data_IF_032338899288
#
_entry.id   IF_032338899288
#
_cell.length_a   1.000
_cell.length_b   1.000
_cell.length_c   1.000
_cell.angle_alpha   90.00
_cell.angle_beta   90.00
_cell.angle_gamma   90.00
#
_symmetry.space_group_name_H-M   'P 1'
#
loop_
_entity.id
_entity.type
_entity.pdbx_description
1 polymer ?
#
# COMPACT_ATOMS: atom_id res chain seq x y z
N UNK A 1 -5.11 -31.34 -7.85
CA UNK A 1 -5.19 -30.22 -7.89
C UNK A 1 -6.33 -29.04 -7.90
N UNK A 2 -6.09 -27.91 -7.77
CA UNK A 2 -7.11 -27.51 -7.61
C UNK A 2 -7.70 -25.70 -8.66
N UNK A 3 -8.64 -25.46 -8.97
CA UNK A 3 -8.35 -24.07 -9.63
C UNK A 3 -8.27 -23.40 -8.70
N UNK A 4 -7.82 -22.07 -9.67
CA UNK A 4 -7.34 -20.95 -8.94
C UNK A 4 -7.26 -19.18 -10.16
N UNK A 5 -7.07 -18.29 -9.24
CA UNK A 5 -7.26 -17.29 -10.18
C UNK A 5 -5.95 -17.80 -11.66
N UNK A 6 -5.20 -18.44 -11.55
CA UNK A 6 -4.31 -18.55 -12.93
C UNK A 6 -4.43 -19.94 -13.54
N UNK A 7 -6.04 -20.86 -13.25
CA UNK A 7 -5.83 -22.58 -13.51
C UNK A 7 -7.04 -21.97 -13.75
N UNK A 8 -7.33 -23.30 -14.49
CA UNK A 8 -8.96 -23.36 -15.23
C UNK A 8 -8.66 -24.60 -15.58
N UNK A 9 -9.91 -25.51 -14.64
CA UNK A 9 -9.82 -26.69 -15.50
C UNK A 9 -11.33 -26.73 -16.53
N UNK A 10 -10.92 -27.75 -18.19
CA UNK A 10 -12.14 -27.98 -18.23
C UNK A 10 -11.88 -29.67 -19.29
N UNK A 11 -13.13 -30.02 -18.94
CA UNK A 11 -13.54 -32.01 -19.32
C UNK A 11 -13.19 -31.46 -20.73
N UNK A 12 -14.10 -30.63 -21.20
CA UNK A 12 -14.27 -30.19 -22.86
C UNK A 12 -14.31 -29.07 -23.67
N UNK A 13 -14.38 -28.99 -24.75
CA UNK A 13 -13.87 -28.06 -25.19
C UNK A 13 -15.22 -27.12 -25.92
N UNK A 14 -15.70 -25.99 -25.05
CA UNK A 14 -16.73 -25.02 -25.10
C UNK A 14 -16.44 -24.07 -25.46
N UNK A 15 -17.38 -23.14 -25.73
CA UNK A 15 -17.35 -21.61 -26.07
C UNK A 15 -16.87 -21.11 -24.47
N UNK A 16 -16.94 -21.36 -23.44
CA UNK A 16 -17.02 -20.96 -22.12
C UNK A 16 -15.44 -20.55 -22.18
N UNK A 17 -14.56 -21.16 -22.25
CA UNK A 17 -12.69 -20.67 -21.88
C UNK A 17 -12.74 -19.70 -22.76
N UNK A 18 -12.94 -18.93 -23.62
CA UNK A 18 -12.68 -17.79 -24.10
C UNK A 18 -13.05 -16.66 -23.36
N UNK A 19 -14.05 -16.83 -22.07
CA UNK A 19 -14.21 -15.75 -21.49
C UNK A 19 -13.00 -16.07 -20.64
N UNK A 20 -12.45 -16.96 -20.23
CA UNK A 20 -11.23 -16.94 -19.50
C UNK A 20 -9.71 -16.68 -20.08
N UNK A 21 -10.26 -17.10 -21.23
CA UNK A 21 -8.93 -16.17 -22.09
C UNK A 21 -8.78 -15.04 -21.93
N UNK A 22 -9.86 -14.09 -22.39
CA UNK A 22 -10.32 -12.91 -22.36
C UNK A 22 -9.53 -12.02 -21.03
N UNK A 23 -9.82 -12.95 -19.81
CA UNK A 23 -9.29 -12.97 -18.46
C UNK A 23 -8.23 -12.53 -18.31
N UNK A 24 -7.64 -13.71 -18.50
CA UNK A 24 -5.88 -14.31 -18.85
C UNK A 24 -5.20 -13.21 -19.50
N UNK A 25 -5.78 -12.38 -20.15
CA UNK A 25 -5.19 -11.98 -21.26
C UNK A 25 -5.26 -10.14 -20.74
N UNK A 26 -6.62 -10.05 -19.87
CA UNK A 26 -6.63 -8.74 -19.59
C UNK A 26 -5.75 -8.44 -18.05
N UNK A 27 -5.47 -9.78 -17.23
CA UNK A 27 -4.90 -9.57 -16.05
C UNK A 27 -3.57 -10.41 -15.84
N UNK A 28 -3.00 -11.24 -14.47
CA UNK A 28 -1.97 -11.98 -14.44
C UNK A 28 -1.50 -13.02 -15.46
N UNK A 29 -2.35 -13.30 -16.98
CA UNK A 29 -2.33 -14.96 -17.61
C UNK A 29 -2.82 -15.65 -16.59
N UNK A 30 -2.54 -17.02 -17.69
CA UNK A 30 -2.88 -17.99 -17.00
C UNK A 30 -2.71 -19.15 -17.46
N UNK A 31 -3.28 -20.65 -16.99
CA UNK A 31 -3.44 -21.77 -17.59
C UNK A 31 -4.57 -22.88 -17.90
N UNK A 32 -5.17 -22.94 -19.31
CA UNK A 32 -6.32 -23.85 -19.08
C UNK A 32 -5.52 -24.85 -19.63
N UNK A 33 -6.36 -25.92 -18.62
CA UNK A 33 -5.84 -27.61 -18.86
C UNK A 33 -7.47 -27.96 -19.69
N UNK A 34 -7.29 -28.29 -20.46
CA UNK A 34 -8.49 -29.25 -21.27
C UNK A 34 -8.02 -31.05 -21.23
N UNK A 35 -9.70 -31.55 -21.03
CA UNK A 35 -9.44 -32.86 -20.98
C UNK A 35 -9.03 -33.34 -19.27
N UNK A 36 -9.54 -32.32 -18.92
CA UNK A 36 -9.55 -32.46 -16.72
C UNK A 36 -10.75 -32.25 -16.19
N UNK A 37 -10.80 -32.94 -15.67
CA UNK A 37 -12.45 -32.84 -14.45
C UNK A 37 -11.98 -31.65 -13.12
N UNK A 38 -12.96 -31.12 -12.79
CA UNK A 38 -13.15 -30.40 -11.83
C UNK A 38 -12.32 -30.39 -10.42
N UNK A 39 -12.12 -31.98 -10.50
CA UNK A 39 -11.63 -32.88 -9.31
C UNK A 39 -9.75 -32.53 -9.77
N UNK A 40 -9.77 -32.65 -11.30
CA UNK A 40 -8.42 -32.87 -11.79
C UNK A 40 -8.09 -33.97 -12.15
N UNK A 41 -8.62 -34.97 -12.56
CA UNK A 41 -8.56 -36.16 -13.34
C UNK A 41 -8.63 -36.57 -14.28
N UNK A 42 -7.36 -36.94 -14.98
CA UNK A 42 -7.41 -36.60 -16.90
C UNK A 42 -8.65 -37.97 -17.13
N UNK A 43 -9.29 -36.82 -18.26
CA UNK A 43 -10.64 -37.56 -18.60
C UNK A 43 -10.07 -38.06 -20.38
N UNK A 44 -9.31 -36.96 -20.80
CA UNK A 44 -8.76 -37.15 -21.73
C UNK A 44 -9.49 -36.45 -23.14
N UNK A 45 -8.90 -35.98 -24.38
CA UNK A 45 -9.94 -36.05 -25.31
C UNK A 45 -9.52 -36.63 -26.47
N UNK A 46 -10.61 -37.02 -27.42
CA UNK A 46 -10.96 -37.81 -28.11
C UNK A 46 -9.80 -37.66 -29.47
N UNK A 47 -10.01 -36.82 -30.04
CA UNK A 47 -8.91 -35.81 -30.92
C UNK A 47 -7.80 -34.48 -30.48
N UNK A 48 -7.13 -34.84 -30.25
CA UNK A 48 -5.84 -33.44 -29.28
C UNK A 48 -5.21 -32.81 -30.75
N UNK A 49 -5.07 -33.43 -31.34
CA UNK A 49 -4.96 -32.13 -32.76
C UNK A 49 -5.64 -31.60 -32.89
N UNK A 50 -6.83 -31.91 -34.05
CA UNK A 50 -7.91 -31.16 -34.17
C UNK A 50 -8.38 -30.41 -33.06
N UNK A 51 -8.54 -30.85 -31.81
CA UNK A 51 -9.17 -29.77 -30.39
C UNK A 51 -7.73 -28.51 -30.65
N UNK A 52 -6.50 -28.71 -30.78
CA UNK A 52 -5.23 -27.59 -30.83
C UNK A 52 -5.93 -26.58 -32.47
N UNK A 53 -6.44 -27.06 -33.62
CA UNK A 53 -6.76 -26.28 -34.42
C UNK A 53 -7.86 -25.30 -34.00
N UNK A 54 -8.85 -25.97 -33.22
CA UNK A 54 -10.28 -25.93 -32.76
C UNK A 54 -9.92 -24.98 -31.98
N UNK A 55 -9.39 -24.65 -30.94
CA UNK A 55 -8.96 -23.86 -29.78
C UNK A 55 -8.24 -22.35 -31.11
N UNK A 56 -7.54 -22.89 -31.52
CA UNK A 56 -7.41 -21.28 -32.07
C UNK A 56 -7.59 -21.11 -32.84
N UNK A 57 -8.55 -21.19 -33.59
CA UNK A 57 -9.34 -20.99 -34.49
C UNK A 57 -10.73 -20.26 -33.64
N UNK A 58 -11.25 -20.73 -32.74
CA UNK A 58 -11.94 -19.85 -31.89
C UNK A 58 -11.42 -18.86 -31.19
N UNK A 59 -10.12 -18.72 -30.62
CA UNK A 59 -9.60 -17.57 -30.03
C UNK A 59 -9.60 -16.62 -31.18
N UNK A 60 -8.66 -17.06 -32.13
CA UNK A 60 -8.40 -15.96 -32.84
C UNK A 60 -9.78 -15.24 -33.72
N UNK A 61 -11.04 -16.14 -34.10
CA UNK A 61 -12.23 -15.23 -34.26
C UNK A 61 -12.83 -14.42 -33.37
N UNK A 62 -12.71 -14.87 -32.17
CA UNK A 62 -13.66 -14.41 -31.02
C UNK A 62 -13.27 -13.15 -30.12
N UNK A 63 -11.93 -13.45 -30.05
CA UNK A 63 -11.03 -12.23 -28.81
C UNK A 63 -10.70 -11.40 -29.94
N UNK A 64 -10.64 -9.88 -29.23
CA UNK A 64 -9.65 -8.99 -30.03
C UNK A 64 -9.84 -7.65 -28.65
N UNK A 65 -8.57 -7.14 -28.52
CA UNK A 65 -7.14 -7.96 -29.58
C UNK A 65 -6.49 -9.45 -29.40
N UNK A 66 -5.74 -9.46 -30.71
CA UNK A 66 -5.42 -10.93 -30.48
C UNK A 66 -4.51 -11.32 -29.36
N UNK A 67 -4.91 -12.20 -28.62
CA UNK A 67 -3.87 -12.57 -27.46
C UNK A 67 -2.95 -13.11 -27.48
N UNK A 68 -2.07 -12.80 -26.62
CA UNK A 68 -0.48 -13.75 -27.09
C UNK A 68 -0.85 -15.23 -25.51
N UNK A 69 -0.45 -16.25 -26.33
CA UNK A 69 -0.69 -17.90 -26.18
C UNK A 69 0.05 -18.29 -26.48
N UNK A 70 0.32 -20.05 -25.86
CA UNK A 70 0.98 -21.35 -26.35
C UNK A 70 -0.15 -22.38 -25.93
N UNK A 71 0.25 -23.25 -26.98
CA UNK A 71 -0.49 -24.60 -27.07
C UNK A 71 0.52 -25.77 -26.75
N UNK A 72 0.24 -26.47 -25.95
CA UNK A 72 1.05 -27.41 -25.27
C UNK A 72 0.00 -28.78 -25.38
N UNK A 73 0.82 -29.97 -26.03
CA UNK A 73 0.24 -31.16 -25.79
C UNK A 73 1.06 -32.13 -24.59
N UNK A 74 -0.02 -32.44 -23.73
CA UNK A 74 0.86 -33.20 -22.33
C UNK A 74 -0.07 -34.25 -22.33
N UNK A 75 0.16 -35.52 -21.19
CA UNK A 75 0.04 -36.78 -20.92
C UNK A 75 -0.45 -37.51 -22.29
N UNK A 76 1.01 -37.88 -22.85
CA UNK A 76 0.52 -38.91 -24.07
C UNK A 76 -0.30 -39.08 -25.29
N UNK A 77 -0.67 -37.29 -25.27
CA UNK A 77 -1.53 -37.09 -26.21
C UNK A 77 -3.37 -37.29 -25.89
N UNK A 78 -3.27 -36.61 -24.63
CA UNK A 78 -4.65 -36.82 -23.63
C UNK A 78 -5.74 -35.34 -23.22
N UNK A 79 -4.49 -34.30 -23.20
CA UNK A 79 -4.55 -33.26 -22.20
C UNK A 79 -3.86 -32.11 -23.27
N UNK A 80 -4.75 -30.94 -23.13
CA UNK A 80 -4.15 -30.02 -23.94
C UNK A 80 -3.86 -28.82 -22.82
N UNK A 81 -2.55 -27.91 -22.92
CA UNK A 81 -1.74 -27.10 -22.12
C UNK A 81 -2.21 -25.34 -22.73
N UNK A 82 -2.79 -24.79 -22.69
CA UNK A 82 -3.25 -22.94 -23.00
C UNK A 82 -2.56 -22.31 -21.79
N UNK A 83 -1.60 -21.64 -22.47
CA UNK A 83 -0.99 -20.90 -21.33
C UNK A 83 -1.53 -19.43 -22.42
N UNK A 84 -1.67 -18.57 -21.59
CA UNK A 84 -2.15 -17.17 -22.12
C UNK A 84 -1.53 -16.12 -21.28
N UNK A 85 -0.89 -15.18 -21.98
CA UNK A 85 -0.03 -14.45 -21.25
C UNK A 85 -1.50 -12.88 -21.13
N UNK A 86 -0.97 -12.39 -20.32
CA UNK A 86 -0.90 -10.80 -19.82
C UNK A 86 -0.88 -10.07 -21.18
N UNK A 87 -1.98 -9.45 -21.93
CA UNK A 87 -1.60 -8.58 -22.92
C UNK A 87 -1.53 -7.00 -22.79
N UNK A 88 -0.84 -6.41 -23.43
CA UNK A 88 -0.72 -5.01 -23.66
C UNK A 88 -1.63 -4.28 -24.25
N UNK A 89 -2.49 -4.21 -25.46
CA UNK A 89 -3.42 -4.22 -25.44
C UNK A 89 -5.10 -3.81 -25.27
N UNK A 90 -5.14 -3.68 -23.69
CA UNK A 90 -6.05 -3.78 -23.47
C UNK A 90 -7.35 -2.66 -23.63
N UNK A 91 -8.60 -3.62 -23.24
CA UNK A 91 -9.13 -4.71 -22.54
C UNK A 91 -9.12 -5.53 -23.79
N UNK A 92 -9.23 -6.97 -24.29
CA UNK A 92 -9.30 -8.42 -24.84
C UNK A 92 -10.72 -8.85 -24.41
N UNK A 93 -11.36 -8.19 -25.34
CA UNK A 93 -12.94 -8.35 -25.38
C UNK A 93 -13.04 -9.59 -25.81
N UNK A 94 -14.22 -10.20 -25.39
CA UNK A 94 -14.79 -11.53 -25.67
C UNK A 94 -16.67 -11.17 -26.06
N UNK A 95 -17.23 -11.19 -27.41
CA UNK A 95 -18.49 -10.88 -27.66
C UNK A 95 -19.19 -9.33 -27.00
N UNK A 96 -17.87 -8.31 -27.12
CA UNK A 96 -17.63 -7.05 -26.67
C UNK A 96 -18.09 -6.60 -25.42
N UNK A 97 -17.61 -7.46 -24.49
CA UNK A 97 -17.10 -8.00 -23.13
C UNK A 97 -15.68 -8.31 -22.84
N UNK A 98 -14.86 -6.96 -21.94
CA UNK A 98 -14.30 -7.86 -20.87
C UNK A 98 -14.83 -8.32 -19.81
N UNK A 99 -13.48 -9.50 -19.56
CA UNK A 99 -13.91 -10.30 -18.17
C UNK A 99 -12.37 -10.26 -17.27
N UNK A 100 -12.89 -10.97 -15.86
CA UNK A 100 -11.66 -10.90 -14.93
C UNK A 100 -12.59 -12.16 -14.14
N UNK A 101 -11.22 -13.06 -13.87
CA UNK A 101 -11.22 -14.17 -12.56
C UNK A 101 -11.15 -13.57 -11.33
N UNK A 102 -12.67 -14.22 -10.54
CA UNK A 102 -13.08 -14.00 -9.18
C UNK A 102 -13.01 -15.29 -8.54
N UNK A 103 -11.75 -15.38 -8.12
CA UNK A 103 -11.16 -16.54 -7.45
C UNK A 103 -11.13 -18.13 -8.86
N UNK A 104 -12.21 -18.93 -8.72
CA UNK A 104 -12.49 -20.02 -10.06
C UNK A 104 -13.22 -19.33 -10.88
N UNK A 105 -14.19 -18.64 -10.68
CA UNK A 105 -15.60 -18.28 -11.39
C UNK A 105 -14.73 -16.97 -11.95
N UNK A 106 -15.04 -16.81 -13.74
CA UNK A 106 -15.52 -15.73 -14.63
C UNK A 106 -16.11 -14.96 -15.23
N UNK A 107 -15.98 -13.59 -14.47
CA UNK A 107 -16.85 -12.77 -14.50
C UNK A 107 -16.62 -11.82 -15.59
N UNK A 108 -17.67 -10.75 -15.86
CA UNK A 108 -17.62 -9.52 -16.91
C UNK A 108 -17.09 -8.45 -15.37
N UNK A 109 -16.68 -7.66 -16.05
CA UNK A 109 -16.07 -6.57 -14.96
C UNK A 109 -17.15 -5.65 -15.44
N UNK A 110 -17.22 -4.64 -14.15
CA UNK A 110 -18.16 -3.70 -14.41
C UNK A 110 -17.44 -2.42 -14.78
N UNK A 111 -18.51 -1.47 -14.85
CA UNK A 111 -17.96 -0.20 -15.89
C UNK A 111 -16.44 0.78 -15.56
N UNK A 112 -16.70 0.71 -14.24
CA UNK A 112 -15.09 1.48 -13.48
C UNK A 112 -14.16 0.52 -14.21
N UNK A 113 -14.14 -0.91 -14.12
CA UNK A 113 -12.53 -1.82 -13.91
C UNK A 113 -12.76 -1.44 -15.90
N UNK A 114 -13.57 -1.56 -16.48
CA UNK A 114 -14.03 -2.01 -18.23
C UNK A 114 -12.58 -0.43 -18.46
N UNK A 115 -13.31 0.61 -17.46
CA UNK A 115 -12.79 1.80 -17.77
C UNK A 115 -11.20 1.80 -17.82
N UNK A 116 -10.88 1.31 -16.72
CA UNK A 116 -9.50 1.05 -16.36
C UNK A 116 -8.54 0.19 -17.24
N UNK A 117 -9.40 -0.67 -17.67
CA UNK A 117 -8.54 -1.75 -18.78
C UNK A 117 -8.32 -0.73 -19.78
N UNK A 118 -9.37 0.06 -20.32
CA UNK A 118 -9.02 1.08 -21.80
C UNK A 118 -7.72 1.88 -21.30
N UNK A 119 -8.25 2.57 -20.30
CA UNK A 119 -6.99 3.41 -20.19
C UNK A 119 -5.31 2.81 -19.94
N UNK A 120 -5.56 1.78 -19.51
CA UNK A 120 -4.70 0.66 -19.51
C UNK A 120 -3.87 0.39 -21.12
N UNK A 121 -4.49 0.15 -21.88
CA UNK A 121 -3.89 -0.48 -23.12
C UNK A 121 -3.69 1.07 -24.01
N UNK A 122 -4.11 2.21 -23.30
CA UNK A 122 -3.73 3.48 -23.86
C UNK A 122 -2.38 3.75 -23.35
N UNK A 123 -2.22 3.22 -22.44
CA UNK A 123 -1.29 3.61 -21.64
C UNK A 123 -1.35 4.99 -20.94
N UNK A 124 -2.14 5.62 -21.02
CA UNK A 124 -2.91 6.88 -19.70
C UNK A 124 -3.33 6.64 -18.72
N UNK A 125 -3.54 7.17 -17.86
CA UNK A 125 -3.33 7.63 -16.14
C UNK A 125 -4.81 8.03 -15.66
N UNK A 126 -5.43 7.87 -15.04
CA UNK A 126 -6.30 8.84 -14.64
C UNK A 126 -6.35 10.42 -14.19
N UNK A 127 -5.05 10.39 -13.93
CA UNK A 127 -4.69 11.38 -13.20
C UNK A 127 -4.41 12.39 -14.44
N UNK A 128 -3.92 11.71 -15.55
CA UNK A 128 -3.32 12.17 -16.97
C UNK A 128 -5.02 12.51 -17.44
N UNK A 129 -5.88 12.22 -17.45
CA UNK A 129 -7.24 12.67 -18.16
C UNK A 129 -7.61 14.45 -17.92
N UNK A 130 -8.50 14.42 -18.83
CA UNK A 130 -8.59 16.29 -18.36
C UNK A 130 -9.63 16.03 -17.36
N UNK A 131 -9.05 17.35 -16.64
CA UNK A 131 -10.14 17.64 -15.59
C UNK A 131 -11.45 18.00 -16.08
N UNK A 132 -12.82 17.94 -15.15
CA UNK A 132 -13.45 18.19 -15.44
C UNK A 132 -13.41 19.68 -14.95
N UNK A 133 -12.86 19.90 -13.82
CA UNK A 133 -12.81 21.24 -13.64
C UNK A 133 -12.10 22.50 -14.40
N UNK A 134 -12.01 23.65 -15.14
CA UNK A 134 -10.98 23.87 -15.56
C UNK A 134 -10.77 25.11 -15.41
N UNK A 135 -11.66 26.04 -14.42
CA UNK A 135 -11.18 27.26 -13.54
C UNK A 135 -10.85 26.62 -12.38
N UNK A 136 -9.45 26.29 -12.40
CA UNK A 136 -8.58 26.14 -11.24
C UNK A 136 -7.63 27.31 -10.58
N UNK A 137 -7.61 27.34 -9.41
CA UNK A 137 -6.79 28.02 -8.29
C UNK A 137 -5.42 27.45 -7.58
N UNK A 138 -4.23 28.18 -7.91
CA UNK A 138 -2.94 27.13 -7.84
C UNK A 138 -2.01 27.87 -6.69
N UNK A 139 -3.06 28.96 -5.45
CA UNK A 139 -2.17 29.64 -4.59
C UNK A 139 -1.01 28.44 -3.43
N UNK A 140 -1.67 27.79 -3.00
CA UNK A 140 -0.79 26.62 -2.29
C UNK A 140 0.28 25.86 -3.07
N UNK A 141 0.14 25.12 -4.33
CA UNK A 141 1.49 25.11 -5.22
C UNK A 141 2.41 26.16 -5.47
N UNK A 142 1.90 27.41 -5.64
CA UNK A 142 2.59 28.63 -6.03
C UNK A 142 3.66 28.69 -5.10
N UNK A 143 3.29 28.81 -3.53
CA UNK A 143 3.68 28.98 -2.41
C UNK A 143 4.85 28.01 -2.21
N UNK A 144 4.49 27.10 -1.99
CA UNK A 144 5.18 25.67 -2.05
C UNK A 144 6.45 25.58 -3.29
N UNK A 145 6.16 26.12 -4.35
CA UNK A 145 7.50 26.46 -5.47
C UNK A 145 8.18 27.47 -5.10
N UNK A 146 7.21 28.48 -4.85
CA UNK A 146 8.13 29.75 -4.36
C UNK A 146 9.42 29.72 -3.30
N UNK A 147 8.84 29.29 -1.83
CA UNK A 147 9.48 28.82 -0.93
C UNK A 147 10.87 27.82 -0.89
N UNK A 148 10.48 26.42 -1.83
CA UNK A 148 10.83 25.36 -2.08
C UNK A 148 12.42 25.46 -3.05
N UNK A 149 11.79 26.44 -4.02
CA UNK A 149 12.45 26.02 -5.76
C UNK A 149 12.86 27.41 -5.65
N UNK A 150 12.05 28.52 -4.90
CA UNK A 150 12.26 29.85 -4.95
C UNK A 150 12.65 30.07 -6.86
N UNK A 151 10.81 29.90 -7.28
CA UNK A 151 10.84 29.68 -8.99
C UNK A 151 9.91 31.50 -8.57
N UNK A 152 10.71 32.29 -9.29
CA UNK A 152 10.09 34.00 -9.54
C UNK A 152 9.07 34.31 -10.34
N UNK A 153 7.96 33.12 -11.19
CA UNK A 153 7.08 33.28 -12.24
C UNK A 153 6.60 32.21 -11.69
N UNK A 154 5.05 32.06 -11.45
CA UNK A 154 4.40 31.20 -11.69
C UNK A 154 2.94 31.66 -12.53
N UNK A 155 3.23 30.81 -14.05
CA UNK A 155 2.36 31.11 -14.57
C UNK A 155 1.89 29.50 -15.55
N UNK A 156 1.11 29.69 -16.85
CA UNK A 156 0.72 28.42 -17.55
C UNK A 156 2.44 27.59 -17.72
N UNK A 157 3.12 28.61 -18.41
CA UNK A 157 4.58 27.70 -18.74
C UNK A 157 4.82 26.51 -17.51
N UNK A 158 4.62 27.10 -16.22
CA UNK A 158 4.94 26.18 -15.29
C UNK A 158 4.20 25.11 -15.02
N UNK A 159 2.54 25.65 -15.30
CA UNK A 159 1.92 24.18 -14.97
C UNK A 159 1.77 23.40 -16.54
N UNK A 160 2.62 23.61 -17.67
CA UNK A 160 3.17 22.67 -18.95
C UNK A 160 3.92 21.94 -18.38
N UNK A 161 4.99 22.59 -17.49
CA UNK A 161 6.49 22.24 -17.16
C UNK A 161 5.91 21.04 -16.07
N UNK A 162 5.14 21.42 -15.39
CA UNK A 162 4.86 20.06 -14.36
C UNK A 162 3.67 19.31 -14.75
N UNK A 163 3.47 19.11 -15.84
CA UNK A 163 2.41 18.35 -17.02
C UNK A 163 1.15 18.22 -15.84
N UNK A 164 0.54 19.45 -15.82
CA UNK A 164 -0.59 19.75 -15.29
C UNK A 164 -1.01 20.35 -16.10
N UNK A 165 -1.30 20.88 -17.12
CA UNK A 165 -2.07 21.53 -18.09
C UNK A 165 -1.17 21.61 -19.79
N UNK A 166 -2.10 21.43 -20.64
CA UNK A 166 -1.92 21.44 -21.95
C UNK A 166 -2.83 22.38 -22.79
N UNK A 167 -2.87 22.61 -24.10
CA UNK A 167 -2.94 23.70 -24.79
C UNK A 167 -4.18 23.24 -25.27
N UNK A 168 -4.65 21.46 -25.98
CA UNK A 168 -5.06 20.88 -26.12
C UNK A 168 -6.58 20.18 -25.18
N UNK A 169 -6.37 20.13 -24.06
CA UNK A 169 -6.96 19.48 -23.20
C UNK A 169 -7.37 20.39 -21.84
N UNK A 170 -6.46 21.23 -22.05
CA UNK A 170 -6.14 22.09 -20.97
C UNK A 170 -5.91 21.12 -19.36
N UNK A 171 -6.41 21.63 -18.40
CA UNK A 171 -6.08 20.83 -17.02
C UNK A 171 -6.65 19.51 -17.07
N UNK A 172 -5.42 18.70 -16.56
CA UNK A 172 -5.60 17.04 -15.94
C UNK A 172 -6.11 17.40 -14.42
N UNK A 173 -6.78 15.88 -14.59
CA UNK A 173 -7.10 15.94 -13.27
C UNK A 173 -5.70 15.47 -11.92
N UNK A 174 -4.42 15.65 -12.58
CA UNK A 174 -3.48 15.72 -11.78
C UNK A 174 -3.21 17.13 -11.28
N UNK A 175 -3.60 18.26 -11.78
CA UNK A 175 -3.94 19.77 -11.64
C UNK A 175 -5.04 19.74 -10.52
N UNK A 176 -6.19 19.43 -11.14
CA UNK A 176 -7.50 19.20 -10.02
C UNK A 176 -7.05 18.66 -8.75
N UNK A 177 -6.52 17.42 -8.57
CA UNK A 177 -5.57 17.44 -7.01
C UNK A 177 -4.89 18.27 -6.32
N UNK A 178 -3.84 19.15 -7.15
CA UNK A 178 -3.28 20.19 -6.78
C UNK A 178 -4.18 21.48 -6.52
N UNK A 179 -5.49 22.06 -7.07
CA UNK A 179 -5.71 23.20 -7.02
C UNK A 179 -6.55 23.31 -5.77
N UNK A 180 -6.38 24.48 -4.96
CA UNK A 180 -6.78 25.02 -3.93
C UNK A 180 -8.06 24.06 -3.70
N UNK A 181 -8.67 24.37 -4.23
CA UNK A 181 -9.88 23.71 -3.96
C UNK A 181 -10.78 22.80 -5.39
N UNK A 182 -10.94 21.35 -5.24
CA UNK A 182 -11.60 20.69 -5.82
C UNK A 182 -12.19 19.64 -5.27
N UNK A 183 -12.75 18.54 -5.83
CA UNK A 183 -14.17 17.53 -5.43
C UNK A 183 -13.16 16.34 -5.29
N UNK A 184 -12.48 16.30 -4.87
CA UNK A 184 -11.45 14.88 -4.59
C UNK A 184 -11.72 14.28 -3.56
N UNK A 185 -11.72 13.08 -3.04
CA UNK A 185 -11.30 12.87 -1.41
C UNK A 185 -10.63 12.94 -1.04
N UNK A 186 -10.76 13.48 -0.07
CA UNK A 186 -9.02 13.49 0.78
C UNK A 186 -8.52 12.46 1.96
N UNK A 187 -7.87 12.82 3.05
CA UNK A 187 -7.98 12.08 4.18
C UNK A 187 -8.89 12.44 5.16
N UNK A 188 -9.06 11.64 5.85
CA UNK A 188 -10.02 11.03 7.46
C UNK A 188 -9.02 10.64 8.29
N UNK A 189 -8.66 11.52 9.57
CA UNK A 189 -8.15 11.31 10.21
C UNK A 189 -8.41 11.47 12.00
N UNK A 190 -8.61 10.20 12.62
CA UNK A 190 -8.87 10.06 13.89
C UNK A 190 -7.88 9.59 14.93
N UNK A 191 -8.13 10.41 15.52
CA UNK A 191 -7.36 9.97 16.82
C UNK A 191 -8.13 8.96 17.83
N UNK A 192 -7.71 7.63 18.47
CA UNK A 192 -8.89 6.40 19.00
C UNK A 192 -7.61 6.98 20.67
N UNK A 193 -8.94 6.40 21.65
CA UNK A 193 -8.51 6.33 23.12
C UNK A 193 -8.05 5.05 23.34
N UNK A 194 -8.31 3.93 24.48
CA UNK A 194 -7.88 2.91 24.50
C UNK A 194 -8.47 1.42 23.41
N UNK A 195 -9.86 1.94 23.03
CA UNK A 195 -10.49 1.40 21.91
C UNK A 195 -10.58 1.70 20.66
N UNK A 196 -11.56 1.10 19.36
CA UNK A 196 -11.34 1.96 18.25
C UNK A 196 -12.84 2.64 18.75
N UNK A 197 -13.68 2.15 19.61
CA UNK A 197 -15.39 2.19 19.81
C UNK A 197 -14.76 4.14 20.68
N UNK A 198 -14.07 4.28 21.07
CA UNK A 198 -13.83 5.33 21.42
C UNK A 198 -12.91 6.44 20.91
N UNK A 199 -13.66 7.63 20.10
CA UNK A 199 -13.48 8.55 19.47
C UNK A 199 -12.76 9.73 20.03
N UNK A 200 -11.51 10.02 20.23
CA UNK A 200 -11.12 11.10 21.03
C UNK A 200 -11.21 12.50 20.39
N UNK A 201 -10.85 12.87 18.83
CA UNK A 201 -11.03 13.24 17.72
C UNK A 201 -11.17 13.01 16.24
N UNK A 202 -11.48 13.64 15.17
CA UNK A 202 -11.60 13.21 14.14
C UNK A 202 -11.74 14.31 13.04
N UNK A 203 -10.82 14.27 12.32
CA UNK A 203 -10.98 15.81 11.28
C UNK A 203 -10.96 15.04 9.68
N UNK A 204 -11.65 15.31 9.05
CA UNK A 204 -11.89 15.50 7.81
C UNK A 204 -10.98 16.78 6.66
N UNK A 205 -9.86 16.60 5.91
CA UNK A 205 -9.27 17.42 5.12
C UNK A 205 -9.62 16.61 3.55
N UNK A 206 -10.62 17.55 2.84
CA UNK A 206 -10.98 17.12 1.52
C UNK A 206 -11.21 18.42 0.71
N UNK A 207 -11.70 18.82 -0.68
CA UNK A 207 -11.79 19.73 -1.14
C UNK A 207 -10.81 20.22 -1.06
N UNK A 208 -9.62 20.18 -0.80
CA UNK A 208 -8.69 21.19 -0.88
C UNK A 208 -7.30 20.67 -1.72
N UNK A 209 -6.33 21.19 -1.96
CA UNK A 209 -5.06 20.52 -2.35
C UNK A 209 -4.59 19.85 -1.93
N UNK A 210 -3.87 18.71 -2.64
CA UNK A 210 -3.14 17.44 -1.67
C UNK A 210 -1.77 17.97 -1.19
N UNK A 211 -1.39 19.10 -1.66
CA UNK A 211 -0.19 19.57 -0.74
C UNK A 211 -0.71 20.32 0.80
N UNK A 212 -1.82 20.87 0.18
CA UNK A 212 -2.74 21.47 1.79
C UNK A 212 -2.60 20.18 2.55
N UNK A 213 -3.33 19.26 2.02
CA UNK A 213 -3.41 18.11 2.76
C UNK A 213 -2.80 17.50 3.96
N UNK A 214 -1.13 17.10 2.78
CA UNK A 214 0.14 16.71 3.37
C UNK A 214 0.45 17.46 4.49
N UNK A 215 0.35 19.04 4.56
CA UNK A 215 0.93 19.86 5.44
C UNK A 215 0.37 19.80 6.66
N UNK A 216 -1.17 20.06 7.03
CA UNK A 216 -2.37 19.55 7.59
C UNK A 216 -1.92 18.27 8.28
N UNK A 217 -2.19 17.07 7.66
CA UNK A 217 -1.94 15.95 8.24
C UNK A 217 -0.57 15.55 8.91
N UNK A 218 0.63 16.87 8.93
CA UNK A 218 1.49 16.39 9.21
C UNK A 218 1.33 17.54 10.58
N UNK A 219 0.86 18.78 10.63
CA UNK A 219 0.30 19.33 11.31
C UNK A 219 -0.63 18.56 12.82
N UNK A 220 -1.40 17.45 12.32
CA UNK A 220 -2.03 16.92 13.47
C UNK A 220 -1.32 15.92 14.10
N UNK A 221 -0.29 15.28 12.98
CA UNK A 221 0.41 14.09 13.85
C UNK A 221 1.22 14.96 14.95
N UNK A 222 2.41 16.24 14.40
CA UNK A 222 2.70 16.22 15.56
C UNK A 222 2.53 17.07 16.53
N UNK A 223 0.67 17.73 16.90
CA UNK A 223 -0.29 17.83 17.89
C UNK A 223 -0.28 16.74 18.90
N UNK A 224 -0.08 15.03 18.38
CA UNK A 224 -0.07 14.34 19.29
C UNK A 224 1.06 13.12 19.40
N UNK A 225 2.22 13.09 18.78
CA UNK A 225 3.54 12.06 18.69
C UNK A 225 4.75 13.24 18.90
N UNK A 226 4.48 14.80 18.81
CA UNK A 226 5.55 15.42 19.40
C UNK A 226 5.46 16.03 20.84
N UNK A 227 6.08 16.68 21.44
CA UNK A 227 6.49 17.66 22.53
C UNK A 227 7.70 17.72 23.08
N UNK A 228 7.13 18.74 24.03
CA UNK A 228 9.01 19.21 24.39
C UNK A 228 8.95 19.05 25.84
N UNK A 229 10.28 18.22 26.55
CA UNK A 229 10.97 17.99 27.50
C UNK A 229 11.84 18.67 27.91
N UNK A 230 11.82 19.79 29.21
CA UNK A 230 12.73 20.32 29.48
C UNK A 230 13.94 19.34 30.22
N UNK A 231 15.29 19.39 29.87
CA UNK A 231 16.17 18.58 30.19
C UNK A 231 17.21 19.38 30.74
N UNK A 232 17.48 19.95 32.17
CA UNK A 232 18.65 20.90 32.31
C UNK A 232 18.27 22.48 31.80
N UNK A 233 18.70 22.77 31.33
CA UNK A 233 19.00 24.09 30.92
C UNK A 233 18.01 24.71 29.32
N UNK A 234 18.47 22.96 28.62
CA UNK A 234 17.68 22.75 27.49
C UNK A 234 16.36 22.66 27.39
N UNK A 235 15.35 22.62 26.04
CA UNK A 235 14.09 22.42 25.75
C UNK A 235 14.68 21.07 24.46
N UNK A 236 14.17 20.23 24.73
CA UNK A 236 14.50 19.55 23.70
C UNK A 236 12.94 18.43 23.16
N UNK A 237 12.44 18.78 22.17
CA UNK A 237 11.72 18.28 21.34
C UNK A 237 11.72 16.44 20.93
N UNK A 238 10.74 15.88 21.97
CA UNK A 238 10.53 14.28 21.67
C UNK A 238 9.98 13.58 20.56
N UNK A 239 9.64 13.21 19.92
CA UNK A 239 9.12 12.38 18.97
C UNK A 239 9.15 11.14 19.71
N UNK A 240 7.33 10.81 19.60
CA UNK A 240 6.85 9.35 19.83
C UNK A 240 7.16 8.45 18.45
N UNK A 241 6.63 9.09 17.36
CA UNK A 241 6.55 8.46 16.11
C UNK A 241 7.56 9.42 15.54
N UNK A 242 8.77 8.85 14.55
CA UNK A 242 9.69 9.69 13.98
C UNK A 242 8.74 9.91 12.99
N UNK A 243 9.11 11.82 12.71
CA UNK A 243 8.22 12.40 12.29
C UNK A 243 8.74 12.01 9.78
N UNK A 244 10.04 11.68 10.13
CA UNK A 244 10.58 11.44 8.44
C UNK A 244 9.80 10.10 8.26
N UNK A 245 9.13 8.94 9.08
CA UNK A 245 8.85 7.62 8.85
C UNK A 245 7.01 8.36 8.66
N UNK A 246 6.65 9.16 9.12
CA UNK A 246 5.15 9.12 9.23
C UNK A 246 4.89 10.33 7.85
N UNK A 247 5.83 11.48 7.61
CA UNK A 247 5.49 12.03 6.21
C UNK A 247 6.17 11.18 4.76
N UNK A 248 6.91 10.28 4.98
CA UNK A 248 7.36 8.84 4.18
C UNK A 248 5.88 8.23 3.64
N UNK A 249 5.04 8.21 5.10
CA UNK A 249 3.64 7.16 4.61
C UNK A 249 2.92 8.03 4.16
N UNK A 250 2.01 9.45 4.74
CA UNK A 250 1.25 10.31 4.42
C UNK A 250 1.97 10.67 2.65
N UNK A 251 3.09 10.86 2.06
CA UNK A 251 3.60 11.10 0.95
C UNK A 251 2.93 9.44 -0.07
N UNK A 252 3.50 8.53 0.11
CA UNK A 252 3.31 7.74 -0.03
C UNK A 252 1.51 7.19 -0.44
N UNK A 253 1.19 7.23 0.34
CA UNK A 253 -0.68 7.60 0.35
C UNK A 253 -1.41 8.38 -0.75
N UNK A 254 -0.41 9.73 -0.82
CA UNK A 254 -1.62 10.68 -1.93
C UNK A 254 -0.91 10.46 -3.41
N UNK A 255 0.94 10.04 -3.33
CA UNK A 255 0.85 10.01 -4.57
C UNK A 255 0.50 8.49 -5.06
N UNK A 256 0.17 7.08 -4.42
CA UNK A 256 -0.14 5.82 -4.82
C UNK A 256 -1.31 5.51 -4.93
N UNK A 257 -1.97 6.64 -4.09
CA UNK A 257 -3.40 6.30 -4.14
C UNK A 257 -4.09 5.87 -5.85
N UNK A 258 -5.33 5.39 -6.01
CA UNK A 258 -6.26 5.15 -6.38
C UNK A 258 -7.47 6.37 -6.94
N UNK A 259 -6.78 7.31 -7.53
CA UNK A 259 -7.62 9.05 -7.36
C UNK A 259 -9.50 8.82 -8.19
N UNK A 260 -9.71 7.46 -8.93
CA UNK A 260 -10.50 7.15 -9.87
C UNK A 260 -11.75 6.18 -8.83
N UNK A 261 -11.40 6.13 -7.05
CA UNK A 261 -11.93 5.48 -6.32
C UNK A 261 -12.89 6.80 -5.47
N UNK A 262 -14.27 6.80 -4.56
CA UNK A 262 -14.51 7.56 -3.74
C UNK A 262 -14.49 7.41 -2.65
N UNK A 263 -13.54 7.61 -2.09
CA UNK A 263 -12.63 6.92 -0.80
C UNK A 263 -11.47 7.61 -0.39
N UNK A 264 -11.74 8.00 1.32
CA UNK A 264 -10.60 9.16 1.80
C UNK A 264 -9.66 8.19 2.00
N UNK A 265 -8.48 8.51 1.95
CA UNK A 265 -6.70 8.26 2.88
C UNK A 265 -7.68 7.95 3.90
N UNK A 266 -7.42 6.92 4.92
CA UNK A 266 -7.79 6.94 6.93
C UNK A 266 -6.09 6.74 7.29
N UNK A 267 -5.95 7.71 8.66
CA UNK A 267 -5.03 8.00 9.08
C UNK A 267 -5.70 7.50 10.70
N UNK A 268 -5.26 6.47 11.19
CA UNK A 268 -5.86 6.26 12.40
C UNK A 268 -4.65 6.11 14.00
N UNK A 269 -4.98 6.89 14.72
CA UNK A 269 -3.76 7.64 15.52
C UNK A 269 -4.01 6.89 16.47
N UNK A 270 -3.17 5.89 17.20
CA UNK A 270 -3.03 5.55 18.70
C UNK A 270 -2.19 5.73 19.55
N UNK A 271 -2.39 5.07 20.84
CA UNK A 271 -1.56 5.73 21.42
C UNK A 271 0.10 4.92 21.16
N UNK A 272 -0.27 4.12 20.56
CA UNK A 272 1.37 2.92 20.50
C UNK A 272 1.43 2.97 19.27
N UNK A 273 0.82 3.30 18.50
CA UNK A 273 1.00 3.26 17.02
C UNK A 273 0.27 4.25 15.90
N UNK A 274 0.78 4.54 14.71
CA UNK A 274 -0.29 5.28 13.63
C UNK A 274 -0.42 4.62 12.17
N UNK A 275 -1.60 4.49 11.87
CA UNK A 275 -2.10 3.54 10.82
C UNK A 275 -2.40 4.31 9.71
N UNK A 276 -1.60 4.54 8.83
CA UNK A 276 -1.77 5.51 7.28
C UNK A 276 -2.48 4.27 6.68
N UNK A 277 -3.96 4.33 5.90
CA UNK A 277 -4.34 3.04 4.75
C UNK A 277 -4.43 3.93 3.25
N UNK A 278 -4.04 3.41 2.59
CA UNK A 278 -4.30 4.39 0.83
C UNK A 278 -5.31 3.53 0.17
N UNK A 279 -6.28 4.08 -0.55
CA UNK A 279 -7.01 3.12 -1.95
C UNK A 279 -6.30 2.61 -2.90
N UNK A 280 -6.13 1.24 -3.06
CA UNK A 280 -5.41 0.60 -4.19
C UNK A 280 -4.54 -0.02 -3.98
N UNK A 281 -4.58 -1.05 -4.06
CA UNK A 281 -3.11 -1.67 -4.31
C UNK A 281 -2.13 -1.69 -5.14
N UNK A 282 -0.88 -2.87 -5.36
CA UNK A 282 -0.03 -2.74 -6.45
C UNK A 282 -0.37 -2.55 -7.66
N UNK A 283 0.15 -1.60 -8.23
CA UNK A 283 0.40 -1.48 -10.03
C UNK A 283 0.97 -2.77 -10.56
N UNK A 284 -0.03 -3.46 -11.78
CA UNK A 284 -0.03 -4.52 -11.73
C UNK A 284 1.16 -4.91 -12.46
N UNK A 285 1.69 -6.11 -12.34
CA UNK A 285 3.06 -6.94 -12.44
C UNK A 285 4.31 -6.48 -11.33
N UNK A 286 3.85 -6.33 -9.85
CA UNK A 286 4.77 -5.95 -9.06
C UNK A 286 3.85 -6.60 -7.95
N UNK A 287 4.81 -7.39 -7.57
CA UNK A 287 4.66 -8.50 -6.31
C UNK A 287 4.60 -7.56 -5.05
N UNK A 288 4.35 -8.29 -3.57
CA UNK A 288 4.43 -7.67 -3.13
C UNK A 288 6.20 -7.22 -2.46
N UNK A 289 6.41 -8.47 -2.83
CA UNK A 289 8.00 -8.74 -2.33
C UNK A 289 8.75 -7.61 -2.99
N UNK A 290 8.82 -7.46 -4.41
CA UNK A 290 9.52 -6.66 -5.24
C UNK A 290 9.15 -5.09 -4.18
N UNK A 291 8.30 -4.97 -4.52
CA UNK A 291 7.44 -3.43 -3.50
C UNK A 291 8.46 -3.21 -2.49
N UNK A 292 8.42 -4.27 -1.35
CA UNK A 292 8.57 -4.28 0.31
C UNK A 292 10.17 -4.31 0.34
N UNK A 293 11.07 -4.37 -0.82
CA UNK A 293 12.70 -4.86 -0.96
C UNK A 293 13.40 -3.42 -2.13
N UNK A 294 11.97 -2.82 -2.26
CA UNK A 294 12.39 -1.18 -3.30
C UNK A 294 13.39 -1.45 -4.39
N UNK A 295 12.73 -2.80 -4.93
CA UNK A 295 13.53 -3.29 -6.03
C UNK A 295 13.12 -2.99 -7.15
N UNK A 296 11.88 -2.78 -7.15
CA UNK A 296 10.53 -1.47 -8.22
C UNK A 296 9.72 -1.14 -7.53
N UNK A 297 9.89 0.52 -8.25
CA UNK A 297 9.50 1.63 -7.89
C UNK A 297 8.31 2.31 -9.47
N UNK A 298 7.14 1.51 -9.43
CA UNK A 298 6.41 1.85 -10.37
C UNK A 298 5.74 3.16 -9.40
N UNK A 299 6.01 4.76 -10.29
CA UNK A 299 4.82 5.70 -9.56
C UNK A 299 3.48 5.34 -10.12
N UNK A 300 2.21 5.47 -9.66
CA UNK A 300 1.26 5.25 -10.12
C UNK A 300 0.74 6.93 -10.74
N UNK A 301 0.87 7.69 -9.41
CA UNK A 301 0.86 9.47 -9.99
C UNK A 301 1.67 9.67 -10.49
N UNK A 302 2.26 9.86 -11.69
CA UNK A 302 3.46 9.93 -12.55
C UNK A 302 3.72 12.13 -12.11
N UNK A 303 2.55 12.56 -12.80
CA UNK A 303 2.52 14.21 -12.52
C UNK A 303 2.44 14.59 -11.11
N UNK A 304 1.61 13.73 -10.31
CA UNK A 304 1.70 14.36 -9.12
C UNK A 304 2.95 13.85 -8.04
N UNK A 305 3.89 12.37 -8.73
CA UNK A 305 5.02 12.48 -8.04
C UNK A 305 6.19 13.22 -8.22
N UNK A 306 6.37 14.15 -9.54
CA UNK A 306 7.61 14.57 -9.95
C UNK A 306 6.91 15.97 -9.06
N UNK A 307 5.75 16.51 -8.94
CA UNK A 307 5.54 17.88 -8.28
C UNK A 307 6.26 17.72 -6.89
N UNK A 308 5.76 16.55 -5.79
CA UNK A 308 5.62 16.18 -4.36
C UNK A 308 7.56 15.81 -4.71
N UNK A 309 8.13 15.45 -5.66
CA UNK A 309 9.71 15.25 -5.55
C UNK A 309 10.45 16.41 -5.54
N UNK A 310 10.16 17.69 -6.73
CA UNK A 310 10.52 18.96 -7.33
C UNK A 310 10.57 19.74 -5.71
N UNK A 311 9.29 19.73 -5.25
CA UNK A 311 9.15 20.48 -3.67
C UNK A 311 10.21 19.72 -2.12
N UNK A 312 10.72 18.47 -2.56
CA UNK A 312 11.60 18.10 -1.65
C UNK A 312 10.92 16.98 -0.61
N UNK A 313 9.41 16.67 -1.06
CA UNK A 313 8.62 16.14 -0.27
C UNK A 313 9.10 14.36 -0.47
N UNK A 314 9.66 13.69 -1.30
CA UNK A 314 9.91 12.67 -1.70
C UNK A 314 10.81 12.46 -2.43
N UNK A 315 11.79 11.18 -2.70
CA UNK A 315 12.48 10.65 -3.50
C UNK A 315 11.82 9.61 -4.42
N UNK A 316 12.36 9.98 -5.37
CA UNK A 316 11.49 8.74 -6.21
C UNK A 316 12.20 7.80 -6.84
N UNK A 317 13.58 7.16 -6.15
CA UNK A 317 14.34 5.70 -6.60
C UNK A 317 13.92 4.98 -5.75
N UNK A 318 12.64 4.93 -4.91
CA UNK A 318 12.04 4.02 -4.52
C UNK A 318 12.47 3.35 -2.97
N UNK A 319 13.00 4.13 -2.24
CA UNK A 319 13.74 4.34 -1.06
C UNK A 319 12.56 4.52 0.31
N UNK A 320 11.25 5.22 -0.45
CA UNK A 320 10.74 5.19 0.64
C UNK A 320 10.40 4.63 2.03
N UNK A 321 10.01 2.97 1.60
CA UNK A 321 10.29 2.04 2.30
C UNK A 321 11.03 1.39 3.31
N UNK A 322 12.14 1.53 2.41
CA UNK A 322 13.47 0.67 2.75
C UNK A 322 13.95 2.24 3.85
N UNK A 323 13.51 3.30 3.55
CA UNK A 323 14.28 4.67 4.24
C UNK A 323 13.38 4.23 6.04
N UNK A 324 11.99 4.11 5.60
CA UNK A 324 10.96 3.60 6.65
C UNK A 324 11.90 2.81 7.20
N UNK A 325 11.81 1.00 7.10
CA UNK A 325 12.57 0.02 7.75
C UNK A 325 14.23 0.61 8.30
N UNK A 326 14.88 1.41 7.82
CA UNK A 326 16.16 2.08 8.69
C UNK A 326 15.54 2.58 9.36
N UNK A 327 15.15 3.85 9.58
CA UNK A 327 14.35 4.50 10.56
C UNK A 327 14.48 3.46 11.80
N UNK A 328 13.71 2.79 11.64
CA UNK A 328 13.32 1.40 12.75
C UNK A 328 13.97 0.64 12.90
N UNK A 329 14.88 0.72 12.39
CA UNK A 329 16.15 -0.48 12.18
C UNK A 329 17.01 -1.21 13.60
N UNK A 330 16.73 0.48 14.61
CA UNK A 330 17.22 0.22 16.18
C UNK A 330 15.94 -0.42 17.23
N UNK A 331 14.77 0.10 16.35
CA UNK A 331 13.14 -0.37 17.18
C UNK A 331 13.60 -1.09 17.57
N UNK A 332 12.61 -1.34 18.83
CA UNK A 332 11.68 -2.29 19.56
C UNK A 332 10.76 -3.19 18.68
N UNK A 333 10.01 -2.34 18.29
CA UNK A 333 8.63 -2.98 17.29
C UNK A 333 9.07 -2.18 16.16
N UNK A 334 8.94 -3.40 15.10
CA UNK A 334 9.48 -2.83 13.65
C UNK A 334 8.00 -2.36 12.54
N UNK A 335 7.95 -1.31 11.85
CA UNK A 335 6.71 -0.67 11.45
C UNK A 335 6.50 -2.22 10.40
N UNK A 336 4.74 -2.23 10.17
CA UNK A 336 4.42 -3.15 9.18
C UNK A 336 3.72 -2.67 8.05
N UNK A 337 3.07 -3.54 6.85
CA UNK A 337 3.34 -3.03 6.12
C UNK A 337 2.19 -4.01 5.39
N UNK A 338 0.61 -4.14 4.85
CA UNK A 338 -0.04 -5.27 4.67
C UNK A 338 -0.29 -4.65 2.97
N UNK A 339 -0.50 -5.25 2.45
CA UNK A 339 -0.69 -5.17 0.77
C UNK A 339 -2.12 -5.98 0.71
N UNK A 340 -3.30 -5.54 0.02
CA UNK A 340 -4.18 -5.91 -0.60
C UNK A 340 -4.67 -5.32 -1.81
N UNK A 341 -5.43 -6.57 -2.67
CA UNK A 341 -6.16 -6.06 -4.15
C UNK A 341 -6.39 -4.39 -4.20
N UNK A 342 -7.10 -3.96 -2.81
CA UNK A 342 -8.44 -2.89 -2.80
C UNK A 342 -7.11 -1.91 -1.98
N UNK A 343 -6.35 -2.00 -0.96
CA UNK A 343 -5.74 -1.36 -0.22
C UNK A 343 -3.94 -1.30 0.18
N UNK A 344 -2.82 -0.10 0.58
CA UNK A 344 -1.83 -0.39 1.02
C UNK A 344 -2.52 0.00 2.45
N UNK A 345 -1.33 -0.29 3.48
CA UNK A 345 -1.81 -0.31 4.94
C UNK A 345 -0.29 -0.47 5.50
N UNK A 346 0.26 0.86 6.20
CA UNK A 346 1.23 1.46 6.58
C UNK A 346 1.39 1.16 7.91
N UNK A 347 1.91 0.67 8.87
CA UNK A 347 1.67 0.53 10.50
C UNK A 347 2.83 1.09 11.26
N UNK A 348 3.23 2.63 11.73
CA UNK A 348 4.45 3.02 12.12
C UNK A 348 3.51 2.90 14.02
N UNK A 349 4.75 2.08 14.47
CA UNK A 349 4.21 1.85 15.86
C UNK A 349 5.41 3.38 16.64
N UNK A 350 4.92 3.13 17.82
CA UNK A 350 6.26 4.21 18.51
C UNK A 350 7.51 3.83 18.28
N UNK A 351 8.15 4.48 18.38
CA UNK A 351 9.80 4.35 18.07
C UNK A 351 10.55 4.38 19.99
N UNK A 352 10.29 2.99 20.08
CA UNK A 352 11.30 2.89 21.17
C UNK A 352 12.45 1.87 21.13
N UNK A 353 14.04 2.39 21.65
CA UNK A 353 14.96 1.97 21.00
C UNK A 353 15.19 0.27 21.70
N UNK A 354 15.82 -0.40 21.03
CA UNK A 354 15.93 -1.93 21.47
C UNK A 354 16.97 -1.59 22.55
N UNK A 355 16.48 -1.37 23.69
CA UNK A 355 17.51 -1.48 24.95
C UNK A 355 18.51 -3.00 24.64
N UNK A 356 18.99 -3.40 23.27
CA UNK A 356 19.69 -4.64 23.57
C UNK A 356 18.96 -5.80 24.69
N UNK A 357 17.95 -5.62 24.79
CA UNK A 357 17.41 -6.95 25.75
C UNK A 357 17.61 -8.29 25.04
N UNK A 358 17.46 -9.32 25.88
CA UNK A 358 18.19 -10.59 25.28
C UNK A 358 16.44 -11.40 25.44
N UNK A 359 16.13 -12.31 25.10
CA UNK A 359 14.55 -12.43 24.69
C UNK A 359 13.81 -12.84 26.15
N UNK A 360 14.89 -13.32 27.41
CA UNK A 360 14.22 -13.27 28.73
C UNK A 360 14.04 -11.92 29.33
N UNK A 361 14.84 -10.89 28.71
CA UNK A 361 14.84 -9.49 28.83
C UNK A 361 13.54 -8.73 28.27
N UNK A 362 13.41 -8.94 27.20
CA UNK A 362 12.07 -8.70 26.39
C UNK A 362 10.81 -9.24 27.31
N UNK A 363 10.79 -10.52 27.73
CA UNK A 363 9.44 -11.06 28.54
C UNK A 363 9.43 -10.11 29.53
N UNK A 364 10.41 -9.99 30.48
CA UNK A 364 10.43 -9.07 31.71
C UNK A 364 10.15 -7.48 31.44
N UNK A 365 10.48 -6.97 30.13
CA UNK A 365 10.46 -5.73 30.12
C UNK A 365 8.59 -5.48 29.34
N UNK A 366 7.98 -6.36 29.14
CA UNK A 366 6.66 -6.34 28.61
C UNK A 366 5.73 -6.53 30.23
N UNK A 367 6.57 -6.83 31.17
CA UNK A 367 5.88 -7.31 31.88
C UNK A 367 5.27 -6.16 32.99
N UNK A 368 6.75 -4.90 32.56
CA UNK A 368 6.88 -3.50 33.43
C UNK A 368 6.16 -2.56 32.85
N UNK A 369 5.71 -1.26 33.48
CA UNK A 369 4.78 -0.13 33.05
C UNK A 369 6.25 0.57 32.88
N UNK A 370 5.61 1.78 32.06
CA UNK A 370 6.31 3.02 32.13
C UNK A 370 5.53 4.07 33.48
N UNK A 371 4.15 4.19 33.48
CA UNK A 371 3.65 4.78 34.69
C UNK A 371 3.57 4.21 36.19
N UNK A 372 3.27 3.00 36.00
CA UNK A 372 3.27 1.93 37.70
C UNK A 372 4.78 1.54 37.62
N UNK A 373 5.03 1.28 39.33
CA UNK A 373 6.04 0.50 39.74
C UNK A 373 5.03 -0.23 39.87
N UNK A 374 5.75 -1.68 39.35
CA UNK A 374 5.32 -3.01 39.77
C UNK A 374 6.57 -3.68 40.20
N UNK A 375 5.90 -4.52 41.13
CA UNK A 375 6.58 -5.53 42.33
C UNK A 375 7.13 -6.92 41.99
N UNK A 376 8.38 -7.58 42.44
CA UNK A 376 8.40 -8.94 42.25
C UNK A 376 7.77 -10.12 42.52
N UNK A 377 6.68 -9.76 43.52
CA UNK A 377 4.78 -10.29 43.25
C UNK A 377 4.42 -10.30 41.96
N UNK A 378 3.98 -9.21 41.76
CA UNK A 378 3.48 -8.61 40.25
C UNK A 378 4.50 -9.34 38.92
N UNK A 379 5.42 -9.34 38.75
CA UNK A 379 6.61 -9.81 37.75
C UNK A 379 6.32 -11.30 38.04
N UNK A 380 6.87 -12.16 39.32
CA UNK A 380 7.08 -13.71 39.21
C UNK A 380 6.21 -14.50 38.91
N UNK A 381 4.60 -14.13 38.61
CA UNK A 381 3.92 -15.08 38.33
C UNK A 381 3.85 -15.56 36.49
N UNK A 382 4.08 -14.64 35.89
CA UNK A 382 3.78 -14.28 34.75
C UNK A 382 5.16 -14.93 33.51
N UNK A 383 6.23 -15.37 34.31
CA UNK A 383 7.43 -15.42 33.45
C UNK A 383 7.96 -17.19 34.32
N UNK A 384 8.23 -17.71 33.05
CA UNK A 384 8.77 -18.98 33.21
C UNK A 384 10.38 -19.28 33.65
N UNK A 385 10.88 -18.36 34.76
CA UNK A 385 11.88 -18.50 35.25
C UNK A 385 12.21 -18.02 36.38
N UNK A 386 12.99 -18.54 37.54
CA UNK A 386 12.73 -18.28 38.67
C UNK A 386 13.24 -16.81 39.22
N UNK A 387 12.76 -16.65 40.71
CA UNK A 387 12.85 -15.09 41.06
C UNK A 387 14.26 -14.97 40.64
N UNK A 388 15.21 -15.52 41.46
CA UNK A 388 16.97 -15.02 41.09
C UNK A 388 17.39 -14.93 39.35
N UNK A 389 16.59 -15.62 38.66
CA UNK A 389 17.19 -15.05 37.22
C UNK A 389 16.38 -13.63 37.23
N UNK A 390 14.95 -13.53 37.43
CA UNK A 390 14.32 -12.59 37.18
C UNK A 390 15.24 -10.92 38.06
N UNK A 391 15.53 -11.12 38.84
CA UNK A 391 16.19 -10.26 39.61
C UNK A 391 17.90 -9.82 38.89
N UNK A 392 18.59 -10.79 38.56
CA UNK A 392 19.81 -10.28 37.82
C UNK A 392 19.21 -9.82 36.26
N UNK A 393 18.20 -10.21 35.02
CA UNK A 393 17.71 -9.40 34.58
C UNK A 393 17.76 -8.11 34.84
N UNK A 394 16.58 -7.71 36.10
CA UNK A 394 16.10 -6.77 36.33
C UNK A 394 16.82 -5.67 36.25
N UNK A 395 17.90 -6.36 36.93
CA UNK A 395 19.51 -5.82 37.74
C UNK A 395 20.55 -5.46 35.81
N UNK A 396 20.22 -5.96 35.77
CA UNK A 396 21.18 -6.14 33.75
C UNK A 396 20.18 -5.14 33.18
N UNK A 397 19.43 -4.78 33.12
CA UNK A 397 18.51 -3.58 32.31
C UNK A 397 18.36 -2.49 33.34
N UNK A 398 18.79 -2.29 33.98
CA UNK A 398 18.63 -1.21 35.18
C UNK A 398 20.77 -0.68 34.16
N UNK A 399 21.27 -1.39 34.58
CA UNK A 399 22.47 -1.06 33.93
C UNK A 399 22.57 -0.88 32.37
N UNK A 400 21.71 -1.23 31.86
CA UNK A 400 21.27 -0.53 30.21
C UNK A 400 20.92 0.65 30.08
N UNK A 401 20.05 1.22 31.54
CA UNK A 401 19.48 2.28 31.31
C UNK A 401 17.58 2.28 30.95
N UNK A 402 17.70 1.52 31.07
CA UNK A 402 16.09 0.47 30.63
C UNK A 402 14.92 1.02 31.44
N UNK A 403 15.56 0.34 32.76
CA UNK A 403 14.55 0.44 33.89
C UNK A 403 15.02 0.94 35.13
N UNK A 404 14.23 2.06 35.94
CA UNK A 404 14.40 2.44 37.24
C UNK A 404 14.13 1.47 38.35
N UNK A 405 15.25 0.85 39.14
CA UNK A 405 14.76 0.23 40.65
C UNK A 405 14.43 1.00 41.58
N UNK A 406 13.57 1.07 42.26
CA UNK A 406 12.81 2.26 43.69
C UNK A 406 12.80 1.36 45.03
N UNK A 407 13.18 1.55 45.76
CA UNK A 407 13.26 0.98 47.12
C UNK A 407 14.15 0.19 47.35
N UNK A 408 14.45 -0.45 48.63
CA UNK A 408 15.54 -1.38 49.15
C UNK A 408 14.49 -2.79 49.80
N UNK A 409 15.33 -4.11 49.73
CA UNK A 409 14.85 -5.45 50.39
C UNK A 409 13.34 -5.92 49.54
N UNK A 410 12.37 -6.00 50.73
CA UNK A 410 11.77 -6.46 50.06
C UNK A 410 10.48 -5.49 49.91
N UNK A 411 10.55 -4.51 49.77
CA UNK A 411 9.87 -3.08 49.29
C UNK A 411 10.33 -2.42 47.74
N UNK A 412 11.29 -3.49 47.01
CA UNK A 412 11.69 -3.13 45.80
C UNK A 412 10.44 -2.83 44.38
N UNK A 413 10.42 -1.88 43.97
CA UNK A 413 9.63 -1.74 42.87
C UNK A 413 10.35 -1.19 41.39
N UNK A 414 9.72 -2.12 40.19
CA UNK A 414 10.46 -1.51 39.07
C UNK A 414 9.89 -1.35 38.15
N UNK A 415 9.68 -0.11 36.96
CA UNK A 415 9.30 0.83 36.33
C UNK A 415 10.66 0.80 34.96
N UNK A 416 9.84 0.90 33.52
CA UNK A 416 10.71 1.25 32.42
C UNK A 416 10.80 2.92 32.47
N UNK A 417 12.01 2.92 32.20
CA UNK A 417 12.34 4.57 32.28
C UNK A 417 11.70 5.45 31.31
#
# INVERSE_FOLDING_TARGET
MRETRILEFKETITNTFLKTVSAFSNYDGGEILFGVDDDGNIKGLSDVKQACLDIENKINDSISPQPNYTLEIQNNEQTIKLSVKSGLQKPYLYKSKAYKRNDTATIEVDTLEFSRLVLEGKNIRFEELPCKDQELSFEILQSNLKEKIQIETFNKDTLKTLNLYDDANGFNNAAGLLADKNHFPGIDIVKFGENISIIQKRITFENTSVLGIYEKALSVFRDYYQYEVIQGADRKMVEKIPEAAFREAIANALIHRVWDVDSQIRVSMFDDRTEVVSPGGLPSGITEDEYLSGKLSVLRNRNLANVFYRLGFVEIFGTGITRIKQIYSEASVKPSFEVSENAIQIVLPIYEENANLTEDEKVVYKLLSKNMLKSMSEIAPYISFGKSKTTKLLKDMEQKGVITIEGKGKGTKYRIK
#
